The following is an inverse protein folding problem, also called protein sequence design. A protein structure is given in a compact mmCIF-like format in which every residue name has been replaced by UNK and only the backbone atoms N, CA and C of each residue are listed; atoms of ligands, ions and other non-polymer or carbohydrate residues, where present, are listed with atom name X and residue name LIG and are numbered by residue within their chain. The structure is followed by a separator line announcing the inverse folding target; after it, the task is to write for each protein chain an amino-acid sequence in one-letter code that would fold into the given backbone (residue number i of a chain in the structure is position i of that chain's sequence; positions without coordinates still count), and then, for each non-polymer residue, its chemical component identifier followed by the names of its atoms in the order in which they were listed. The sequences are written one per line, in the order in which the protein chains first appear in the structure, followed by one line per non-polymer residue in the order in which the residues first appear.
data_IF_723924714342
#
_entry.id   IF_723924714342
#
_cell.length_a   1.000
_cell.length_b   1.000
_cell.length_c   1.000
_cell.angle_alpha   90.00
_cell.angle_beta   90.00
_cell.angle_gamma   90.00
#
_symmetry.space_group_name_H-M   'P 1'
#
loop_
_entity.id
_entity.type
_entity.pdbx_description
1 polymer ?
#
# COMPACT_ATOMS: atom_id res chain seq x y z
N UNK A 1 -43.18 83.79 -39.31
CA UNK A 1 -42.59 82.69 -38.74
C UNK A 1 -41.37 83.05 -39.20
N UNK A 2 -40.24 83.24 -38.56
CA UNK A 2 -38.86 83.60 -39.28
C UNK A 2 -38.52 82.47 -39.78
N UNK A 3 -37.82 82.14 -41.73
CA UNK A 3 -36.85 81.32 -41.78
C UNK A 3 -35.55 80.58 -41.30
N UNK A 4 -35.66 81.42 -40.31
CA UNK A 4 -34.39 81.13 -39.41
C UNK A 4 -34.71 80.10 -38.29
N UNK A 5 -36.24 80.39 -37.11
CA UNK A 5 -36.41 79.42 -36.64
C UNK A 5 -36.98 78.32 -37.22
N UNK A 6 -37.15 78.37 -38.22
CA UNK A 6 -37.31 77.06 -39.32
C UNK A 6 -36.52 76.06 -39.39
N UNK A 7 -35.05 76.79 -39.52
CA UNK A 7 -33.61 76.09 -39.53
C UNK A 7 -33.23 75.83 -38.44
N UNK A 8 -33.33 76.41 -37.33
CA UNK A 8 -33.02 75.80 -35.97
C UNK A 8 -33.55 74.77 -35.42
N UNK A 9 -34.93 74.55 -35.95
CA UNK A 9 -35.76 73.28 -35.56
C UNK A 9 -35.68 72.02 -36.19
N UNK A 10 -35.01 72.07 -37.49
CA UNK A 10 -34.33 71.02 -38.66
C UNK A 10 -32.99 70.68 -38.20
N UNK A 11 -32.33 71.63 -37.54
CA UNK A 11 -30.91 71.00 -36.92
C UNK A 11 -30.96 70.87 -36.04
N UNK A 12 -32.01 70.96 -35.06
CA UNK A 12 -32.12 70.24 -33.63
C UNK A 12 -33.16 68.69 -34.13
N UNK A 13 -34.13 68.95 -34.90
CA UNK A 13 -34.27 67.40 -34.89
C UNK A 13 -33.23 66.56 -35.59
N UNK A 14 -32.68 67.04 -36.62
CA UNK A 14 -31.41 66.30 -37.08
C UNK A 14 -30.10 65.63 -36.05
N UNK A 15 -30.19 66.79 -35.34
CA UNK A 15 -29.11 66.30 -34.02
C UNK A 15 -29.75 64.94 -33.50
N UNK A 16 -31.68 65.31 -32.70
CA UNK A 16 -31.88 64.39 -32.19
C UNK A 16 -32.29 63.40 -33.05
N UNK A 17 -32.44 63.02 -34.19
CA UNK A 17 -32.12 61.95 -35.07
C UNK A 17 -30.82 61.03 -34.99
N UNK A 18 -29.83 61.99 -35.10
CA UNK A 18 -28.44 61.66 -35.17
C UNK A 18 -28.00 60.97 -33.91
N UNK A 19 -28.58 61.63 -32.77
CA UNK A 19 -28.30 61.49 -31.24
C UNK A 19 -28.93 59.94 -30.66
N UNK A 20 -30.58 59.94 -31.40
CA UNK A 20 -31.09 58.71 -31.50
C UNK A 20 -30.47 57.45 -32.03
N UNK A 21 -29.80 57.60 -33.26
CA UNK A 21 -29.52 56.63 -34.30
C UNK A 21 -28.02 56.14 -33.44
N UNK A 22 -27.20 57.07 -32.76
CA UNK A 22 -25.99 56.30 -32.47
C UNK A 22 -26.24 56.04 -31.03
N UNK A 23 -27.21 56.17 -30.42
CA UNK A 23 -27.89 55.48 -29.61
C UNK A 23 -28.58 53.79 -29.25
N UNK A 24 -29.29 53.89 -30.59
CA UNK A 24 -29.48 52.35 -30.95
C UNK A 24 -28.19 51.56 -31.43
N UNK A 25 -27.63 52.10 -32.49
CA UNK A 25 -26.03 51.66 -32.87
C UNK A 25 -25.32 51.22 -31.63
N UNK A 26 -25.43 51.82 -30.86
CA UNK A 26 -24.11 51.83 -29.74
C UNK A 26 -24.55 51.01 -28.84
N UNK A 27 -25.67 50.13 -28.85
CA UNK A 27 -25.88 48.86 -28.10
C UNK A 27 -24.84 47.60 -28.52
N UNK A 28 -24.12 47.44 -27.71
CA UNK A 28 -23.04 46.04 -27.85
C UNK A 28 -23.81 44.91 -28.71
N UNK A 29 -23.36 44.52 -29.41
CA UNK A 29 -24.06 43.22 -30.00
C UNK A 29 -23.86 42.25 -29.32
N UNK A 30 -24.75 41.53 -28.63
CA UNK A 30 -24.70 40.55 -27.36
C UNK A 30 -24.98 39.19 -27.91
N UNK A 31 -24.05 38.00 -28.22
CA UNK A 31 -24.94 36.83 -28.70
C UNK A 31 -25.04 36.16 -27.55
N UNK A 32 -26.05 35.82 -27.46
CA UNK A 32 -26.53 34.46 -25.64
C UNK A 32 -26.50 33.56 -26.27
N UNK A 33 -25.83 32.58 -25.61
CA UNK A 33 -25.76 31.06 -25.53
C UNK A 33 -26.09 30.73 -24.49
N UNK A 34 -27.01 29.73 -24.83
CA UNK A 34 -27.69 28.76 -24.01
C UNK A 34 -26.53 27.75 -23.41
N UNK A 35 -26.37 27.61 -22.12
CA UNK A 35 -25.62 26.55 -21.61
C UNK A 35 -26.36 25.98 -20.33
N UNK A 36 -25.86 24.78 -20.27
CA UNK A 36 -26.36 23.65 -18.73
C UNK A 36 -25.36 23.89 -17.79
N UNK A 37 -25.63 23.86 -16.56
CA UNK A 37 -25.07 23.78 -15.34
C UNK A 37 -24.58 22.28 -15.37
N UNK A 38 -23.70 22.01 -14.82
CA UNK A 38 -23.23 20.44 -15.15
C UNK A 38 -22.01 20.07 -13.94
N UNK A 39 -21.35 19.23 -13.41
CA UNK A 39 -20.89 18.44 -12.36
C UNK A 39 -19.79 17.59 -12.87
N UNK A 40 -18.52 16.84 -12.21
CA UNK A 40 -18.14 15.63 -12.57
C UNK A 40 -19.45 14.82 -11.36
N UNK A 41 -19.67 13.31 -12.38
CA UNK A 41 -20.37 12.57 -11.70
C UNK A 41 -19.42 11.80 -11.14
N UNK A 42 -19.39 11.73 -10.07
CA UNK A 42 -18.54 10.75 -8.94
C UNK A 42 -19.39 9.14 -8.86
N UNK A 43 -18.51 8.00 -9.95
CA UNK A 43 -19.09 6.74 -9.14
C UNK A 43 -19.05 5.94 -8.03
N UNK A 44 -19.97 5.59 -7.34
CA UNK A 44 -19.29 4.83 -6.26
C UNK A 44 -19.86 3.50 -6.70
N UNK A 45 -18.72 2.19 -6.87
CA UNK A 45 -18.92 1.29 -7.32
C UNK A 45 -18.26 -0.04 -6.11
N UNK A 46 -18.85 -0.98 -5.62
CA UNK A 46 -18.47 -1.97 -4.90
C UNK A 46 -16.84 -2.42 -5.41
N UNK A 47 -16.13 -2.53 -4.92
CA UNK A 47 -14.40 -3.65 -5.13
C UNK A 47 -15.11 -4.82 -5.62
N UNK A 48 -15.40 -5.64 -4.52
CA UNK A 48 -16.21 -6.74 -4.57
C UNK A 48 -17.52 -7.48 -4.65
N UNK A 49 -17.80 -8.19 -5.50
CA UNK A 49 -19.16 -8.92 -5.78
C UNK A 49 -19.64 -9.17 -4.55
N UNK A 50 -21.66 -9.44 -4.54
CA UNK A 50 -21.70 -9.55 -3.40
C UNK A 50 -23.45 -8.97 -3.42
N UNK A 51 -23.90 -9.35 -2.16
CA UNK A 51 -25.24 -8.88 -2.04
C UNK A 51 -25.43 -7.38 -1.28
N UNK A 52 -25.99 -6.58 -1.13
CA UNK A 52 -26.18 -4.66 -0.95
C UNK A 52 -27.10 -5.90 0.21
N UNK A 53 -26.07 -5.53 1.68
CA UNK A 53 -26.66 -5.88 2.86
C UNK A 53 -27.41 -4.62 3.29
N UNK A 54 -26.92 -3.47 3.61
CA UNK A 54 -27.94 -2.03 3.66
C UNK A 54 -27.07 -0.96 2.70
N UNK A 55 -27.57 -0.36 2.83
CA UNK A 55 -27.67 1.28 2.34
C UNK A 55 -28.63 2.50 3.17
N UNK A 56 -27.52 2.91 3.62
CA UNK A 56 -27.88 3.95 4.89
C UNK A 56 -27.85 5.87 4.38
N UNK A 57 -27.71 5.53 3.15
CA UNK A 57 -27.67 7.07 2.69
C UNK A 57 -29.30 7.30 1.49
N UNK A 58 -29.74 7.89 1.39
CA UNK A 58 -30.52 8.14 -0.07
C UNK A 58 -30.24 9.59 -1.06
N UNK A 59 -31.13 9.29 -1.79
CA UNK A 59 -30.69 10.71 -2.88
C UNK A 59 -31.05 11.79 -2.01
N UNK A 60 -30.61 12.83 -2.40
CA UNK A 60 -29.98 14.69 -1.47
C UNK A 60 -29.88 14.66 -0.29
N UNK A 61 -29.23 13.39 0.28
CA UNK A 61 -27.97 13.14 1.55
C UNK A 61 -26.56 14.02 0.98
N UNK A 62 -26.03 14.44 2.39
CA UNK A 62 -24.67 15.29 1.90
C UNK A 62 -24.06 14.03 2.93
N UNK A 63 -22.68 13.94 2.32
CA UNK A 63 -22.00 12.83 2.46
C UNK A 63 -20.73 13.50 2.73
N UNK A 64 -19.57 12.91 3.94
CA UNK A 64 -18.29 13.25 4.03
C UNK A 64 -17.58 12.23 3.04
N UNK A 65 -16.27 12.71 2.92
CA UNK A 65 -15.12 11.93 2.27
C UNK A 65 -15.02 10.86 3.64
N UNK A 66 -15.00 9.59 2.98
CA UNK A 66 -14.65 8.37 3.63
C UNK A 66 -16.21 7.98 4.89
N UNK A 67 -16.99 8.82 4.69
CA UNK A 67 -18.49 8.32 5.89
C UNK A 67 -19.00 6.58 4.85
N UNK A 68 -19.42 6.02 5.85
CA UNK A 68 -19.82 4.87 5.32
C UNK A 68 -21.23 5.00 4.99
N UNK A 69 -21.36 4.43 3.65
CA UNK A 69 -22.40 5.08 2.79
C UNK A 69 -23.25 3.49 2.86
N UNK A 70 -22.88 2.41 2.90
CA UNK A 70 -23.60 1.17 2.94
C UNK A 70 -22.54 0.00 2.82
N UNK A 71 -22.94 -1.53 3.31
CA UNK A 71 -22.22 -2.36 3.02
C UNK A 71 -22.71 -3.70 2.60
N UNK A 72 -21.47 -4.47 1.65
CA UNK A 72 -21.92 -5.72 1.28
C UNK A 72 -22.40 -6.55 2.02
N UNK A 73 -22.93 -7.60 2.02
CA UNK A 73 -22.49 -9.66 2.98
C UNK A 73 -21.46 -9.62 3.10
N UNK A 74 -21.31 -9.73 4.52
CA UNK A 74 -20.47 -10.07 4.92
C UNK A 74 -20.00 -11.02 5.83
N UNK A 75 -20.83 -12.46 5.68
CA UNK A 75 -20.77 -13.19 6.77
C UNK A 75 -19.67 -14.45 6.02
N UNK A 76 -19.56 -14.95 4.65
CA UNK A 76 -18.63 -15.87 4.15
C UNK A 76 -16.98 -15.32 4.09
N UNK A 77 -16.95 -13.38 3.49
CA UNK A 77 -15.52 -12.80 3.93
C UNK A 77 -15.11 -12.84 5.54
N UNK A 78 -16.07 -12.81 6.51
CA UNK A 78 -15.89 -12.62 7.91
C UNK A 78 -15.57 -14.11 8.09
N UNK A 79 -15.71 -15.33 7.74
CA UNK A 79 -15.41 -16.74 8.41
C UNK A 79 -14.29 -16.88 7.43
N UNK A 80 -13.82 -16.32 6.28
CA UNK A 80 -12.36 -16.88 5.30
C UNK A 80 -11.73 -15.92 6.80
N UNK A 81 -11.78 -14.66 6.67
CA UNK A 81 -11.07 -13.89 7.95
C UNK A 81 -10.47 -14.92 8.92
N UNK A 82 -11.50 -15.02 9.70
CA UNK A 82 -11.66 -16.16 10.84
C UNK A 82 -10.23 -17.26 10.40
N UNK A 83 -10.77 -18.19 10.04
CA UNK A 83 -10.36 -19.60 8.82
C UNK A 83 -8.52 -18.65 8.58
N UNK A 84 -8.27 -17.71 7.73
CA UNK A 84 -6.63 -17.37 7.92
C UNK A 84 -6.37 -16.90 9.45
N UNK A 85 -6.83 -16.52 10.52
CA UNK A 85 -6.59 -15.97 11.65
C UNK A 85 -5.97 -17.16 12.78
N UNK A 86 -6.97 -18.19 12.24
CA UNK A 86 -6.67 -19.44 13.07
C UNK A 86 -5.15 -20.18 12.25
N UNK A 87 -5.55 -19.92 11.22
CA UNK A 87 -4.17 -21.00 10.36
C UNK A 87 -2.63 -20.03 11.15
N UNK A 88 -2.53 -18.84 10.64
CA UNK A 88 -1.71 -18.56 11.05
C UNK A 88 -1.25 -18.17 12.54
N UNK A 89 -2.21 -18.67 13.46
CA UNK A 89 -1.62 -18.26 14.83
C UNK A 89 -1.48 -19.49 15.22
N UNK A 90 -1.90 -21.00 14.52
CA UNK A 90 -1.19 -22.25 14.52
C UNK A 90 0.04 -22.30 14.30
N UNK A 91 0.68 -21.81 13.17
CA UNK A 91 1.68 -21.81 12.59
C UNK A 91 2.51 -20.97 13.22
N UNK A 92 2.03 -19.72 13.91
CA UNK A 92 2.82 -19.30 14.95
C UNK A 92 2.98 -20.04 16.45
N UNK A 93 2.28 -20.83 16.84
CA UNK A 93 2.89 -21.88 17.64
C UNK A 93 3.70 -23.20 17.44
N UNK A 94 3.62 -23.28 15.98
CA UNK A 94 4.73 -23.97 15.47
C UNK A 94 6.05 -23.61 15.12
N UNK A 95 6.04 -22.26 15.12
CA UNK A 95 7.51 -21.62 15.24
C UNK A 95 7.93 -21.38 16.43
N UNK A 96 7.01 -21.44 17.95
CA UNK A 96 7.52 -21.26 18.79
C UNK A 96 7.88 -22.90 19.47
N UNK A 97 7.21 -23.69 19.10
CA UNK A 97 7.75 -25.35 19.54
C UNK A 97 9.09 -25.57 18.68
N UNK A 98 9.68 -25.15 17.69
CA UNK A 98 10.38 -25.35 17.00
C UNK A 98 11.67 -24.58 17.39
N UNK A 99 11.33 -23.51 18.11
CA UNK A 99 12.15 -22.58 18.46
C UNK A 99 12.80 -22.92 19.72
N UNK A 100 11.92 -23.74 20.83
CA UNK A 100 12.02 -24.07 21.80
C UNK A 100 12.85 -25.58 21.49
N UNK A 101 12.38 -26.24 20.80
CA UNK A 101 13.09 -27.52 20.55
C UNK A 101 15.31 -27.18 19.68
N UNK A 102 15.18 -26.25 19.08
CA UNK A 102 16.39 -25.71 18.59
C UNK A 102 17.27 -24.94 19.95
N UNK A 103 16.32 -24.38 20.82
CA UNK A 103 17.46 -23.88 22.21
C UNK A 103 17.40 -25.34 23.40
N UNK A 104 16.65 -26.59 23.41
CA UNK A 104 16.62 -27.08 24.27
C UNK A 104 18.05 -28.11 23.27
N UNK A 105 18.37 -28.62 22.14
CA UNK A 105 19.39 -29.09 21.47
C UNK A 105 20.82 -28.63 21.21
N UNK A 106 20.92 -27.28 21.08
CA UNK A 106 21.71 -26.35 21.65
C UNK A 106 22.49 -26.50 22.82
N UNK A 107 21.55 -26.48 23.73
CA UNK A 107 21.94 -26.75 25.51
C UNK A 107 22.36 -27.88 25.81
N UNK A 108 21.73 -29.05 25.00
CA UNK A 108 21.97 -30.25 25.44
C UNK A 108 23.81 -30.80 24.20
N UNK A 109 23.79 -30.44 23.17
CA UNK A 109 24.99 -30.10 22.49
C UNK A 109 26.48 -29.43 23.19
N UNK A 110 25.86 -28.87 23.50
CA UNK A 110 27.21 -28.12 24.73
C UNK A 110 27.51 -28.59 25.85
N UNK A 111 27.04 -29.03 26.64
CA UNK A 111 26.29 -29.66 27.67
C UNK A 111 27.37 -31.00 27.51
N UNK A 112 27.31 -31.91 26.30
CA UNK A 112 27.48 -32.71 25.66
C UNK A 112 29.11 -32.85 25.57
N UNK A 113 29.61 -31.35 24.63
CA UNK A 113 30.75 -31.52 24.44
C UNK A 113 31.63 -30.85 25.93
N UNK A 114 31.20 -30.38 27.04
CA UNK A 114 31.71 -29.99 27.54
C UNK A 114 32.22 -30.91 28.69
N UNK A 115 31.21 -31.97 28.71
CA UNK A 115 31.59 -33.78 29.41
C UNK A 115 32.58 -34.17 29.17
N UNK A 116 32.45 -34.57 27.30
CA UNK A 116 33.58 -35.01 26.56
C UNK A 116 35.46 -34.32 26.88
N UNK A 117 34.82 -32.98 26.49
CA UNK A 117 36.27 -31.92 27.36
C UNK A 117 37.01 -32.40 28.50
N UNK A 118 35.89 -32.36 29.56
CA UNK A 118 36.36 -32.34 30.75
C UNK A 118 37.00 -33.99 31.05
N UNK A 119 36.32 -34.85 30.49
CA UNK A 119 36.90 -36.19 30.49
C UNK A 119 37.89 -36.26 30.12
N UNK A 120 38.51 -35.63 28.58
CA UNK A 120 39.40 -35.73 27.66
C UNK A 120 40.87 -34.83 28.77
N UNK A 121 40.57 -33.89 29.37
CA UNK A 121 41.39 -32.95 30.32
C UNK A 121 41.74 -33.99 31.66
N UNK A 122 41.08 -34.76 32.03
CA UNK A 122 41.07 -35.73 33.52
C UNK A 122 42.06 -36.80 33.02
N UNK A 123 42.15 -37.04 31.58
CA UNK A 123 42.76 -38.35 31.37
C UNK A 123 44.54 -37.56 30.68
N UNK A 124 44.18 -36.60 30.48
CA UNK A 124 45.51 -35.56 29.89
C UNK A 124 46.27 -35.87 31.12
N UNK A 125 45.34 -35.20 32.54
CA UNK A 125 46.31 -34.78 33.80
C UNK A 125 46.63 -36.93 34.34
N UNK A 126 45.90 -37.38 34.22
CA UNK A 126 46.79 -39.12 34.01
C UNK A 126 48.29 -39.18 33.36
N UNK A 127 48.29 -39.08 32.05
CA UNK A 127 49.14 -39.38 30.91
C UNK A 127 50.16 -38.38 31.71
N UNK A 128 50.31 -37.34 32.29
CA UNK A 128 51.59 -36.30 32.40
C UNK A 128 52.11 -36.93 33.76
N UNK A 129 51.03 -37.40 35.13
CA UNK A 129 51.39 -38.56 36.08
C UNK A 129 51.96 -39.51 35.34
N UNK A 130 51.58 -40.21 34.79
CA UNK A 130 52.46 -41.36 33.95
C UNK A 130 53.50 -41.27 33.24
N UNK A 131 53.58 -39.80 32.50
CA UNK A 131 55.23 -39.77 32.29
C UNK A 131 55.94 -39.29 33.52
N UNK A 132 56.10 -38.70 33.84
CA UNK A 132 56.64 -38.52 35.65
C UNK A 132 57.38 -39.75 35.63
N UNK A 133 55.79 -40.77 36.18
CA UNK A 133 56.35 -42.12 36.63
C UNK A 133 57.16 -43.26 35.83
N UNK A 134 57.33 -42.81 34.63
CA UNK A 134 58.08 -43.31 33.61
C UNK A 134 59.19 -42.60 33.66
N UNK A 135 59.44 -41.70 33.71
CA UNK A 135 61.00 -40.43 33.89
C UNK A 135 61.49 -41.37 35.24
N UNK A 136 60.62 -41.02 36.48
CA UNK A 136 61.27 -41.43 37.38
C UNK A 136 62.14 -43.08 37.62
N UNK A 137 61.54 -43.93 36.41
CA UNK A 137 61.30 -45.64 36.56
C UNK A 137 62.66 -45.55 35.62
N UNK A 138 62.61 -44.70 34.83
CA UNK A 138 63.49 -44.45 33.46
C UNK A 138 65.38 -44.16 34.03
N UNK A 139 64.98 -43.19 35.02
CA UNK A 139 66.39 -42.59 35.92
C UNK A 139 66.87 -43.77 37.11
N UNK A 140 65.92 -44.25 37.57
CA UNK A 140 66.04 -45.26 38.91
C UNK A 140 66.77 -46.56 38.15
N UNK A 141 66.43 -47.10 36.87
CA UNK A 141 67.10 -47.97 35.97
C UNK A 141 68.49 -47.88 35.45
N UNK A 142 68.54 -46.42 34.58
CA UNK A 142 69.76 -46.12 34.74
C UNK A 142 70.82 -46.23 35.31
N UNK A 143 70.44 -45.57 36.30
CA UNK A 143 71.89 -45.65 37.93
C UNK A 143 71.55 -46.92 38.08
N UNK A 144 70.42 -47.98 38.21
CA UNK A 144 70.79 -49.30 38.70
C UNK A 144 71.92 -50.29 38.09
N UNK A 145 71.72 -49.93 36.43
CA UNK A 145 72.49 -50.52 35.45
C UNK A 145 74.10 -49.89 35.48
N UNK A 146 74.15 -48.76 35.71
CA UNK A 146 75.81 -48.39 35.56
C UNK A 146 76.37 -49.23 37.43
N UNK A 147 75.49 -49.18 38.55
CA UNK A 147 75.87 -49.52 39.76
C UNK A 147 76.47 -51.16 39.43
N UNK A 148 75.48 -51.82 38.77
CA UNK A 148 75.35 -53.40 38.49
C UNK A 148 76.84 -53.43 36.86
N UNK A 149 77.43 -52.70 36.10
CA UNK A 149 78.64 -53.10 35.55
C UNK A 149 79.67 -52.53 36.47
N UNK A 150 79.20 -51.19 37.43
CA UNK A 150 80.29 -51.45 38.51
C UNK A 150 80.51 -52.86 39.36
N UNK A 151 79.68 -53.64 39.21
CA UNK A 151 79.47 -54.59 40.50
C UNK A 151 79.15 -54.44 41.83
N UNK A 152 78.52 -53.13 42.06
CA UNK A 152 77.62 -52.78 42.86
C UNK A 152 76.53 -53.58 43.76
N UNK A 153 75.94 -54.14 42.56
CA UNK A 153 74.56 -54.43 42.62
C UNK A 153 74.52 -56.19 42.44
N UNK A 154 73.32 -56.47 42.76
CA UNK A 154 72.82 -57.73 42.52
C UNK A 154 72.13 -57.99 41.09
N UNK A 155 71.90 -58.88 40.24
CA UNK A 155 71.28 -58.94 38.87
C UNK A 155 69.46 -58.93 39.41
N UNK A 156 69.48 -59.60 40.27
CA UNK A 156 68.12 -59.67 40.45
C UNK A 156 67.81 -57.91 40.60
N UNK A 157 68.40 -57.04 41.07
CA UNK A 157 68.23 -55.75 41.62
C UNK A 157 68.00 -55.04 40.00
N UNK A 158 68.81 -55.16 39.12
CA UNK A 158 68.95 -54.98 37.85
C UNK A 158 67.35 -55.09 37.24
N UNK A 159 67.04 -56.68 37.10
CA UNK A 159 66.29 -57.48 36.69
C UNK A 159 64.75 -56.50 37.22
N UNK A 160 64.82 -56.35 38.78
CA UNK A 160 63.69 -55.63 38.82
C UNK A 160 63.26 -54.25 38.36
N UNK A 161 64.64 -53.33 38.80
CA UNK A 161 64.95 -51.95 38.06
C UNK A 161 64.00 -51.73 36.49
N UNK A 162 64.44 -52.76 36.13
CA UNK A 162 63.74 -52.87 34.09
C UNK A 162 62.48 -53.39 34.21
N UNK A 163 62.29 -54.41 34.75
CA UNK A 163 61.02 -54.66 34.80
C UNK A 163 59.74 -53.90 35.59
N UNK A 164 60.51 -52.24 36.37
CA UNK A 164 59.59 -51.70 36.76
C UNK A 164 59.22 -50.30 35.46
N UNK A 165 60.54 -50.01 35.25
CA UNK A 165 61.02 -49.16 34.30
C UNK A 165 59.91 -49.73 32.82
N UNK A 166 60.29 -51.02 32.36
CA UNK A 166 59.13 -51.86 30.85
C UNK A 166 58.09 -51.52 31.21
N UNK A 167 57.54 -51.74 32.75
CA UNK A 167 55.67 -51.69 33.49
C UNK A 167 55.88 -49.92 33.46
N UNK A 168 55.87 -49.08 33.50
CA UNK A 168 55.54 -47.71 33.95
C UNK A 168 55.45 -47.17 32.03
N UNK A 169 56.52 -47.78 31.32
CA UNK A 169 56.45 -47.14 29.83
C UNK A 169 55.17 -47.93 29.68
N UNK A 170 54.49 -49.08 29.45
CA UNK A 170 53.10 -49.94 29.47
C UNK A 170 52.21 -49.35 29.56
N UNK A 171 52.66 -49.04 30.94
CA UNK A 171 51.21 -47.58 31.27
C UNK A 171 50.88 -46.72 30.50
N UNK A 172 52.48 -46.11 30.56
CA UNK A 172 52.10 -44.31 29.54
C UNK A 172 51.54 -44.63 28.54
N UNK A 173 51.96 -45.80 27.70
CA UNK A 173 51.40 -45.95 26.36
C UNK A 173 49.96 -46.06 26.47
N UNK A 174 49.46 -47.02 27.22
CA UNK A 174 48.17 -47.38 27.66
C UNK A 174 47.33 -46.04 27.67
N UNK A 175 47.63 -45.17 28.37
CA UNK A 175 46.91 -43.95 28.96
C UNK A 175 47.23 -43.41 27.39
N UNK A 176 47.79 -42.77 26.89
CA UNK A 176 48.26 -42.62 25.27
C UNK A 176 47.16 -42.69 24.69
N UNK A 177 46.92 -43.98 24.34
CA UNK A 177 45.89 -44.74 23.53
C UNK A 177 44.57 -44.05 23.83
N UNK A 178 44.26 -44.21 25.04
CA UNK A 178 42.87 -43.78 26.21
C UNK A 178 42.65 -42.06 25.68
N UNK A 179 43.80 -41.27 25.79
CA UNK A 179 43.30 -39.96 25.14
C UNK A 179 43.11 -40.16 23.72
N UNK A 180 43.57 -40.73 22.86
CA UNK A 180 43.46 -40.74 21.95
C UNK A 180 41.58 -40.82 21.32
N UNK A 181 41.16 -41.91 21.97
CA UNK A 181 40.16 -42.17 22.04
C UNK A 181 39.32 -41.53 22.30
N UNK A 182 39.62 -40.42 23.66
CA UNK A 182 38.90 -39.70 24.13
C UNK A 182 38.89 -38.35 23.39
N UNK A 183 39.28 -38.49 22.61
CA UNK A 183 39.61 -37.31 21.42
C UNK A 183 39.02 -37.26 20.22
N UNK A 184 38.47 -38.69 20.17
CA UNK A 184 37.71 -39.34 18.74
C UNK A 184 35.92 -39.30 19.41
N UNK A 185 36.07 -39.03 21.24
CA UNK A 185 34.81 -38.70 21.65
C UNK A 185 34.77 -37.21 21.56
N UNK A 186 35.47 -36.50 22.05
CA UNK A 186 34.99 -35.30 21.64
C UNK A 186 35.06 -34.71 20.10
N UNK A 187 35.80 -35.10 19.43
CA UNK A 187 35.42 -34.60 17.83
C UNK A 187 33.88 -35.38 17.58
N UNK A 188 33.09 -36.46 17.84
CA UNK A 188 31.98 -37.20 17.93
C UNK A 188 31.19 -36.03 18.62
N UNK A 189 31.08 -35.75 19.67
CA UNK A 189 30.56 -34.96 20.68
C UNK A 189 30.09 -33.21 19.76
N UNK A 190 31.38 -32.94 19.29
CA UNK A 190 31.24 -31.69 17.99
C UNK A 190 30.58 -31.63 17.37
N UNK A 191 30.78 -32.99 16.33
CA UNK A 191 29.76 -33.14 15.01
C UNK A 191 28.91 -33.28 15.44
N UNK A 192 27.47 -33.56 16.85
CA UNK A 192 26.68 -33.25 16.94
C UNK A 192 26.22 -32.15 16.64
N UNK A 193 26.89 -30.67 16.44
CA UNK A 193 26.64 -29.16 16.65
C UNK A 193 26.05 -29.37 14.88
N UNK A 194 26.00 -30.33 13.96
CA UNK A 194 25.46 -30.15 12.48
C UNK A 194 23.58 -30.37 12.94
N UNK A 195 23.55 -31.20 14.21
CA UNK A 195 22.02 -31.18 14.70
C UNK A 195 21.30 -29.59 15.00
N UNK A 196 22.09 -29.12 15.40
CA UNK A 196 21.81 -27.79 15.68
C UNK A 196 21.51 -26.83 14.37
N UNK A 197 21.91 -27.56 13.47
CA UNK A 197 22.10 -26.53 12.12
C UNK A 197 20.72 -26.80 11.46
N UNK A 198 20.37 -28.22 11.20
CA UNK A 198 19.34 -28.97 10.80
C UNK A 198 18.31 -28.36 11.41
N UNK A 199 18.23 -28.49 13.00
CA UNK A 199 16.77 -27.64 13.82
C UNK A 199 17.18 -26.27 13.42
N UNK A 200 17.67 -25.76 13.32
CA UNK A 200 17.57 -23.85 12.79
C UNK A 200 17.06 -24.10 11.23
N UNK A 201 17.35 -24.74 10.52
CA UNK A 201 17.03 -24.48 9.39
C UNK A 201 15.34 -24.98 9.48
N UNK A 202 14.98 -25.74 10.54
CA UNK A 202 13.39 -26.46 10.76
C UNK A 202 12.89 -24.82 10.82
N UNK A 203 13.07 -23.94 11.62
CA UNK A 203 13.03 -22.75 12.19
C UNK A 203 12.32 -22.13 11.10
N UNK A 204 13.94 -21.55 10.62
CA UNK A 204 13.48 -20.95 8.99
C UNK A 204 12.66 -21.48 8.40
N UNK A 205 12.40 -22.73 8.49
CA UNK A 205 11.03 -22.90 7.08
C UNK A 205 9.57 -22.76 8.34
N UNK A 206 9.68 -23.05 8.95
CA UNK A 206 8.56 -22.56 9.76
C UNK A 206 8.18 -21.25 9.74
N UNK A 207 9.23 -20.23 9.91
CA UNK A 207 8.90 -19.06 9.85
C UNK A 207 8.48 -18.34 8.64
N UNK A 208 8.92 -18.74 7.63
CA UNK A 208 8.74 -18.67 5.96
C UNK A 208 6.89 -19.45 5.97
N UNK A 209 6.59 -20.74 6.48
CA UNK A 209 5.33 -21.12 6.53
C UNK A 209 4.39 -20.20 7.37
N UNK A 210 4.50 -19.31 8.24
CA UNK A 210 3.92 -18.43 9.29
C UNK A 210 3.74 -17.12 8.58
N UNK A 211 4.84 -16.40 7.87
CA UNK A 211 5.28 -14.94 6.96
C UNK A 211 4.07 -15.23 5.94
N UNK A 212 3.61 -16.93 4.83
CA UNK A 212 2.83 -16.92 4.23
C UNK A 212 1.04 -16.85 4.70
N UNK A 213 1.03 -17.43 5.71
CA UNK A 213 -0.08 -17.56 6.43
C UNK A 213 -0.27 -15.98 6.90
N UNK A 214 0.38 -15.45 7.39
CA UNK A 214 0.10 -14.03 7.62
C UNK A 214 -0.67 -12.72 6.59
N UNK A 215 0.47 -13.27 5.52
CA UNK A 215 0.38 -12.81 4.06
C UNK A 215 -1.35 -12.89 3.78
N UNK A 216 -1.53 -14.50 3.85
CA UNK A 216 -2.84 -15.04 3.91
C UNK A 216 -4.46 -14.24 4.47
N UNK A 217 -4.09 -14.12 5.43
CA UNK A 217 -4.84 -13.19 6.59
C UNK A 217 -4.96 -12.12 6.24
N UNK A 218 -4.12 -11.34 6.04
CA UNK A 218 -4.03 -9.76 5.45
C UNK A 218 -4.75 -9.74 4.14
N UNK A 219 -5.02 -10.51 3.10
CA UNK A 219 -5.40 -10.23 2.14
C UNK A 219 -6.90 -10.56 2.38
N UNK A 220 -7.51 -11.46 3.17
CA UNK A 220 -8.77 -11.86 3.73
C UNK A 220 -9.18 -10.77 4.35
N UNK A 221 -8.75 -9.80 5.27
CA UNK A 221 -8.75 -8.74 5.93
C UNK A 221 -9.11 -7.64 4.90
N UNK A 222 -8.20 -7.33 3.63
CA UNK A 222 -8.33 -6.64 2.24
C UNK A 222 -9.70 -6.51 2.15
N UNK A 223 -9.97 -8.03 1.56
CA UNK A 223 -11.36 -8.20 1.26
C UNK A 223 -12.52 -7.70 1.62
N UNK A 224 -12.37 -8.40 3.25
CA UNK A 224 -13.49 -7.62 4.31
C UNK A 224 -13.54 -6.23 4.31
N UNK A 225 -12.61 -5.54 4.17
CA UNK A 225 -12.61 -4.33 4.43
C UNK A 225 -13.23 -3.69 3.00
N UNK A 226 -13.20 -3.92 1.85
CA UNK A 226 -13.73 -3.78 0.20
C UNK A 226 -15.30 -4.40 0.94
N UNK A 227 -15.87 -4.75 1.71
CA UNK A 227 -17.45 -4.97 1.83
C UNK A 227 -18.05 -3.47 1.95
N UNK A 228 -17.70 -2.72 2.73
CA UNK A 228 -17.96 -1.66 3.51
C UNK A 228 -17.82 -0.64 1.85
N UNK A 229 -18.96 0.19 1.57
CA UNK A 229 -19.05 1.27 0.74
C UNK A 229 -18.82 2.34 1.36
N UNK A 230 -17.73 3.52 0.81
CA UNK A 230 -17.57 4.46 1.35
C UNK A 230 -17.39 5.56 0.36
N UNK A 231 -17.67 6.81 0.80
CA UNK A 231 -17.49 8.04 0.22
C UNK A 231 -16.29 8.68 -0.06
N UNK A 232 -15.89 8.30 -1.40
CA UNK A 232 -14.48 9.11 -2.09
C UNK A 232 -14.25 10.35 -2.00
N UNK A 233 -15.37 11.29 -1.81
CA UNK A 233 -15.26 13.11 -1.63
C UNK A 233 -16.39 13.40 -0.79
N UNK A 234 -16.03 14.39 -0.32
CA UNK A 234 -17.42 15.46 0.36
C UNK A 234 -18.34 15.45 -0.66
N UNK A 235 -19.87 15.53 -0.36
CA UNK A 235 -20.82 15.78 -1.78
C UNK A 235 -21.99 15.46 -1.32
N UNK A 236 -22.74 15.40 -2.60
CA UNK A 236 -24.14 14.83 -2.31
C UNK A 236 -24.65 13.45 -3.08
N UNK A 237 -25.67 13.13 -2.74
CA UNK A 237 -26.02 11.89 -3.46
C UNK A 237 -26.95 12.47 -4.12
N UNK A 238 -26.63 12.11 -5.84
CA UNK A 238 -27.58 12.48 -6.75
C UNK A 238 -28.09 11.38 -7.24
N UNK A 239 -27.82 10.39 -7.63
CA UNK A 239 -28.57 9.19 -8.11
C UNK A 239 -28.25 7.54 -7.09
N UNK A 240 -29.11 7.23 -6.73
CA UNK A 240 -29.13 5.67 -5.97
C UNK A 240 -29.51 4.64 -7.34
N UNK A 241 -28.21 3.74 -7.49
CA UNK A 241 -28.62 3.45 -8.29
C UNK A 241 -28.73 1.82 -8.33
N UNK A 242 -28.22 1.36 -7.01
CA UNK A 242 -29.31 0.09 -6.17
C UNK A 242 -29.82 -0.22 -5.33
N UNK A 243 -30.14 -1.09 -4.89
CA UNK A 243 -30.90 -1.16 -3.47
C UNK A 243 -30.42 -2.25 -2.61
N UNK A 244 -30.93 -2.23 -1.28
CA UNK A 244 -30.53 -3.22 -0.19
C UNK A 244 -31.32 -4.44 -0.87
N UNK A 245 -30.27 -5.67 -0.84
CA UNK A 245 -31.30 -6.99 -1.19
C UNK A 245 -30.71 -7.42 -2.47
N UNK A 246 -30.03 -6.13 -3.56
CA UNK A 246 -29.84 -6.56 -4.67
C UNK A 246 -28.03 -6.87 -4.83
N UNK A 247 -28.09 -7.44 -6.14
CA UNK A 247 -26.53 -8.16 -6.04
C UNK A 247 -25.66 -7.52 -6.92
N UNK A 248 -24.62 -6.60 -6.21
CA UNK A 248 -23.77 -5.90 -7.14
C UNK A 248 -22.27 -6.88 -7.70
N UNK A 249 -22.15 -6.21 -8.74
CA UNK A 249 -20.74 -6.77 -9.02
C UNK A 249 -19.85 -5.51 -9.08
N UNK A 250 -18.41 -6.01 -9.34
CA UNK A 250 -17.21 -5.16 -9.01
C UNK A 250 -17.59 -3.62 -10.02
N UNK A 251 -17.13 -2.62 -10.08
CA UNK A 251 -17.58 -1.71 -11.42
C UNK A 251 -18.74 -1.58 -11.37
N UNK A 252 -20.30 -2.06 -10.99
CA UNK A 252 -21.20 -1.36 -11.29
C UNK A 252 -21.43 0.01 -10.41
N UNK A 253 -22.23 0.75 -10.57
CA UNK A 253 -22.60 2.21 -10.07
C UNK A 253 -23.50 1.31 -8.94
N UNK A 254 -23.40 1.72 -7.83
CA UNK A 254 -24.06 1.61 -6.24
C UNK A 254 -25.00 3.14 -6.29
N UNK A 255 -24.04 4.02 -6.00
CA UNK A 255 -24.56 5.47 -5.77
C UNK A 255 -23.42 6.50 -6.61
N UNK A 256 -24.08 7.73 -7.35
CA UNK A 256 -23.53 8.95 -7.97
C UNK A 256 -23.39 9.99 -6.98
N UNK A 257 -22.40 10.27 -6.91
CA UNK A 257 -21.91 11.41 -6.16
C UNK A 257 -21.53 12.73 -6.99
N UNK A 258 -22.07 14.05 -6.61
CA UNK A 258 -21.84 15.19 -6.83
C UNK A 258 -21.11 15.88 -6.23
N UNK A 259 -20.26 16.76 -6.32
CA UNK A 259 -19.31 18.26 -5.51
C UNK A 259 -20.52 18.97 -6.22
N UNK A 260 -21.02 19.64 -5.15
CA UNK A 260 -21.98 21.07 -5.00
C UNK A 260 -21.08 22.37 -5.03
N UNK A 261 -19.69 22.25 -4.78
CA UNK A 261 -18.84 23.14 -4.82
C UNK A 261 -18.06 23.39 -6.09
N UNK A 262 -17.55 22.34 -7.11
CA UNK A 262 -17.34 22.26 -8.00
C UNK A 262 -18.21 21.81 -9.53
N UNK A 263 -19.36 23.18 -9.44
CA UNK A 263 -20.24 23.22 -10.77
C UNK A 263 -19.58 24.23 -11.84
N UNK A 264 -20.30 23.90 -12.85
CA UNK A 264 -19.59 24.69 -14.00
C UNK A 264 -20.46 25.06 -15.21
N UNK A 265 -20.67 25.99 -15.76
CA UNK A 265 -21.81 26.07 -16.94
C UNK A 265 -21.19 25.16 -18.59
N UNK A 266 -21.62 24.62 -18.95
CA UNK A 266 -21.08 24.07 -20.32
C UNK A 266 -21.95 24.90 -21.02
N UNK A 267 -21.58 25.19 -21.89
CA UNK A 267 -22.16 26.02 -23.41
C UNK A 267 -21.69 25.78 -24.51
N UNK A 268 -22.35 25.95 -25.57
CA UNK A 268 -21.49 25.75 -27.05
C UNK A 268 -21.68 27.05 -27.65
N UNK A 269 -20.59 27.39 -28.44
CA UNK A 269 -19.97 28.42 -29.36
C UNK A 269 -20.12 27.99 -30.96
N UNK A 270 -20.56 28.50 -31.12
CA UNK A 270 -20.71 28.68 -33.62
C UNK A 270 -19.49 28.96 -33.57
N UNK A 271 -18.75 28.10 -34.61
CA UNK A 271 -17.61 27.90 -34.85
C UNK A 271 -16.97 29.57 -35.50
N UNK A 272 -17.57 30.36 -36.08
CA UNK A 272 -18.11 31.61 -36.38
C UNK A 272 -17.96 32.69 -34.88
N UNK A 273 -17.69 32.23 -33.96
CA UNK A 273 -17.51 33.16 -32.74
C UNK A 273 -16.35 32.55 -31.85
N UNK A 274 -15.82 31.18 -31.91
CA UNK A 274 -14.98 30.42 -31.13
C UNK A 274 -13.89 31.20 -30.81
N UNK A 275 -13.29 32.04 -32.21
CA UNK A 275 -11.93 32.40 -31.68
C UNK A 275 -12.21 33.72 -31.05
N UNK A 276 -12.90 34.10 -30.61
CA UNK A 276 -13.42 35.15 -29.54
C UNK A 276 -13.53 34.67 -28.12
N UNK A 277 -13.51 33.77 -27.97
CA UNK A 277 -13.72 32.86 -26.24
C UNK A 277 -12.42 32.27 -25.75
N UNK A 278 -11.75 32.79 -25.64
CA UNK A 278 -10.13 32.38 -24.73
C UNK A 278 -10.14 31.41 -23.50
N UNK A 279 -9.79 30.89 -23.07
CA UNK A 279 -9.29 30.40 -21.83
C UNK A 279 -8.94 31.42 -21.11
N UNK A 280 -9.80 31.82 -20.00
CA UNK A 280 -9.27 32.77 -18.96
C UNK A 280 -10.62 34.33 -19.10
N UNK A 281 -10.76 33.78 -20.04
CA UNK A 281 -12.13 35.44 -20.61
C UNK A 281 -13.40 35.17 -18.92
N UNK A 282 -13.59 36.39 -18.87
CA UNK A 282 -14.60 36.04 -17.84
C UNK A 282 -16.00 37.04 -18.60
N UNK A 283 -16.95 36.10 -18.55
CA UNK A 283 -18.27 35.91 -19.40
C UNK A 283 -19.38 36.62 -18.47
N UNK A 284 -20.44 36.76 -18.46
CA UNK A 284 -21.80 37.25 -17.92
C UNK A 284 -22.36 35.94 -18.33
N UNK A 285 -22.86 35.30 -17.40
CA UNK A 285 -23.68 34.22 -16.70
C UNK A 285 -25.01 34.82 -16.28
N UNK A 286 -26.41 34.64 -17.05
CA UNK A 286 -27.32 34.87 -16.60
C UNK A 286 -28.26 33.55 -16.49
N UNK A 287 -28.31 33.92 -15.15
CA UNK A 287 -29.32 32.42 -14.48
C UNK A 287 -31.13 32.88 -15.10
N UNK A 288 -31.93 31.82 -15.26
CA UNK A 288 -33.24 32.04 -15.66
C UNK A 288 -34.10 32.99 -15.01
N UNK A 289 -34.27 32.77 -13.22
CA UNK A 289 -34.54 34.15 -12.42
C UNK A 289 -33.63 35.30 -12.47
N UNK A 290 -32.89 35.57 -13.67
CA UNK A 290 -32.24 37.01 -13.69
C UNK A 290 -31.31 37.08 -13.45
N UNK A 291 -30.93 36.50 -12.28
CA UNK A 291 -29.47 36.43 -11.20
C UNK A 291 -28.66 36.91 -12.28
N UNK A 292 -27.32 37.50 -12.60
CA UNK A 292 -26.33 37.44 -13.25
C UNK A 292 -25.31 37.23 -12.60
N UNK A 293 -23.99 36.17 -13.04
CA UNK A 293 -22.86 36.11 -12.40
C UNK A 293 -21.61 36.07 -13.45
N UNK A 294 -20.18 36.11 -12.69
CA UNK A 294 -19.47 36.04 -13.22
C UNK A 294 -18.35 34.57 -13.46
N UNK A 295 -18.75 34.26 -14.74
CA UNK A 295 -18.10 32.55 -14.76
C UNK A 295 -16.89 33.42 -15.81
N UNK A 296 -15.59 32.49 -15.45
CA UNK A 296 -13.98 32.09 -15.78
C UNK A 296 -14.12 30.98 -16.92
N UNK A 297 -13.87 31.12 -17.94
CA UNK A 297 -13.41 30.13 -19.28
C UNK A 297 -12.70 29.55 -18.50
N UNK A 298 -12.73 28.51 -18.00
CA UNK A 298 -11.48 27.32 -17.86
C UNK A 298 -10.93 26.17 -19.02
N UNK A 299 -11.74 25.95 -19.57
CA UNK A 299 -11.74 25.13 -20.94
C UNK A 299 -12.47 25.64 -22.21
N UNK A 300 -11.88 25.38 -23.64
CA UNK A 300 -12.48 25.17 -25.16
C UNK A 300 -12.04 23.80 -25.33
N UNK A 301 -13.13 23.33 -26.01
CA UNK A 301 -13.04 22.08 -26.69
C UNK A 301 -12.20 22.14 -27.99
N UNK A 302 -11.77 21.15 -28.22
CA UNK A 302 -10.39 21.35 -29.71
C UNK A 302 -11.67 20.69 -30.75
N UNK A 303 -12.82 19.75 -30.62
CA UNK A 303 -13.07 19.18 -31.24
C UNK A 303 -14.48 19.61 -31.64
N UNK A 304 -14.64 19.76 -32.65
CA UNK A 304 -16.42 20.54 -32.91
C UNK A 304 -17.24 19.38 -33.00
N UNK A 305 -18.31 19.68 -32.86
CA UNK A 305 -19.66 19.20 -32.77
C UNK A 305 -20.49 19.63 -33.29
N UNK A 306 -21.59 18.64 -33.96
CA UNK A 306 -22.37 19.13 -34.57
C UNK A 306 -23.58 19.83 -34.03
N UNK A 307 -23.90 20.99 -34.12
CA UNK A 307 -25.36 21.44 -33.12
C UNK A 307 -26.61 20.78 -33.28
N UNK A 308 -27.05 20.42 -31.61
CA UNK A 308 -28.42 19.37 -31.65
C UNK A 308 -29.40 19.99 -31.02
N UNK A 309 -29.50 21.63 -31.48
CA UNK A 309 -30.66 22.73 -30.73
C UNK A 309 -31.70 22.04 -31.66
N UNK A 310 -32.54 21.82 -30.85
CA UNK A 310 -34.35 21.26 -31.58
C UNK A 310 -34.64 23.23 -32.59
N UNK A 311 -33.89 24.07 -31.88
CA UNK A 311 -35.06 25.44 -32.64
C UNK A 311 -34.32 25.95 -33.75
N UNK A 312 -33.19 25.58 -34.11
CA UNK A 312 -32.34 26.20 -35.37
C UNK A 312 -32.63 25.66 -36.87
N UNK A 313 -33.28 26.88 -37.42
CA UNK A 313 -33.75 27.14 -38.63
C UNK A 313 -33.16 26.11 -39.40
N UNK A 314 -33.72 25.60 -40.87
CA UNK A 314 -33.28 24.76 -41.95
C UNK A 314 -32.29 25.26 -42.30
N UNK A 315 -31.90 26.25 -42.41
CA UNK A 315 -30.60 27.20 -42.74
C UNK A 315 -29.17 26.69 -41.86
N UNK A 316 -29.28 26.53 -40.69
CA UNK A 316 -28.48 26.27 -39.72
C UNK A 316 -27.87 24.97 -39.01
N UNK A 317 -28.57 23.84 -39.67
CA UNK A 317 -28.01 22.64 -39.56
C UNK A 317 -26.80 22.30 -39.28
N UNK A 318 -26.10 23.06 -40.33
CA UNK A 318 -24.75 22.15 -40.61
C UNK A 318 -23.59 22.96 -39.53
N UNK A 319 -23.76 24.25 -39.07
CA UNK A 319 -22.74 24.90 -38.18
C UNK A 319 -22.09 24.02 -37.29
N UNK A 320 -21.44 23.72 -37.18
CA UNK A 320 -20.24 23.62 -35.84
C UNK A 320 -19.78 24.11 -34.75
N UNK A 321 -20.12 23.73 -34.00
CA UNK A 321 -20.05 23.87 -32.25
C UNK A 321 -19.14 23.77 -31.48
N UNK A 322 -18.29 24.91 -30.68
CA UNK A 322 -17.35 23.94 -29.54
C UNK A 322 -18.21 24.38 -28.45
N UNK A 323 -17.43 23.53 -27.38
CA UNK A 323 -17.83 23.10 -26.25
C UNK A 323 -16.99 24.32 -25.45
N UNK A 324 -17.29 25.22 -24.64
CA UNK A 324 -16.41 25.80 -23.81
C UNK A 324 -17.21 25.49 -22.44
N UNK A 325 -16.22 25.68 -21.44
CA UNK A 325 -16.89 25.68 -20.06
C UNK A 325 -16.43 26.99 -19.33
N UNK A 326 -17.52 27.24 -18.08
CA UNK A 326 -17.19 28.36 -17.28
C UNK A 326 -17.40 27.86 -15.53
N UNK A 327 -16.17 28.36 -15.03
CA UNK A 327 -16.88 28.18 -13.78
C UNK A 327 -17.24 29.41 -12.78
N UNK A 328 -18.27 29.06 -11.89
CA UNK A 328 -19.50 30.01 -11.50
C UNK A 328 -19.35 29.73 -10.58
N UNK A 329 -19.10 31.02 -9.13
CA UNK A 329 -19.36 30.60 -7.90
C UNK A 329 -20.43 30.23 -7.54
N UNK A 330 -20.69 29.35 -6.70
CA UNK A 330 -21.79 28.64 -6.40
C UNK A 330 -21.71 28.08 -4.45
N UNK A 331 -21.39 29.86 -3.75
CA UNK A 331 -21.13 29.69 -2.46
C UNK A 331 -22.59 30.04 -1.91
N UNK A 332 -23.57 30.29 -2.60
CA UNK A 332 -25.09 30.41 -2.24
C UNK A 332 -25.38 29.03 -2.09
N UNK A 333 -25.05 28.75 -3.06
CA UNK A 333 -25.16 26.92 -3.16
C UNK A 333 -27.15 26.89 -4.22
N UNK A 334 -27.61 28.56 -4.81
CA UNK A 334 -28.52 28.22 -5.72
C UNK A 334 -28.43 27.62 -7.32
N UNK A 335 -27.08 27.21 -7.84
CA UNK A 335 -26.65 26.58 -8.61
C UNK A 335 -26.92 25.15 -8.38
N UNK A 336 -27.89 24.68 -9.32
CA UNK A 336 -28.21 23.11 -9.14
C UNK A 336 -27.76 22.30 -10.79
N UNK A 337 -27.26 21.02 -10.73
CA UNK A 337 -27.12 20.32 -11.86
C UNK A 337 -28.24 20.21 -12.80
N UNK A 338 -28.19 20.46 -14.62
CA UNK A 338 -29.12 20.14 -14.91
C UNK A 338 -29.88 21.87 -14.86
N UNK A 339 -30.02 22.99 -14.40
CA UNK A 339 -30.24 23.93 -14.47
C UNK A 339 -29.36 24.77 -15.92
N UNK A 340 -30.97 25.52 -16.57
CA UNK A 340 -30.11 26.55 -17.95
C UNK A 340 -29.19 27.30 -17.52
N UNK A 341 -28.54 27.67 -18.16
CA UNK A 341 -28.12 29.32 -17.83
C UNK A 341 -27.62 29.57 -19.09
N UNK A 342 -27.49 31.05 -19.39
CA UNK A 342 -27.34 31.98 -20.55
C UNK A 342 -25.92 32.96 -20.30
N UNK A 343 -25.04 32.41 -21.20
CA UNK A 343 -23.85 32.84 -21.43
C UNK A 343 -23.85 34.29 -22.26
N UNK A 344 -23.67 35.00 -21.56
CA UNK A 344 -23.83 36.48 -22.41
C UNK A 344 -22.14 36.73 -22.95
N UNK A 345 -21.90 36.63 -24.51
CA UNK A 345 -20.51 36.77 -25.13
C UNK A 345 -20.77 38.04 -25.84
N UNK A 346 -19.97 39.19 -26.19
CA UNK A 346 -19.85 40.55 -26.55
C UNK A 346 -19.24 40.25 -27.86
N UNK A 347 -19.95 40.41 -28.93
CA UNK A 347 -19.70 40.20 -30.27
C UNK A 347 -20.00 41.72 -30.55
N UNK A 348 -18.07 42.39 -30.65
CA UNK A 348 -17.61 43.04 -31.31
C UNK A 348 -16.63 42.82 -31.80
#
# INVERSE_FOLDING_TARGET
MNRTRRLLVLVVLLLAGAALYAYVTARPATLVLTGLVTTNDIIVSPQIGGRIAELLVKEGDQVKKGQHLGAIAVDELRADSAYYAQSAEGLSSQVRESEAALRYQRRQTVDQVAQAESMLASTEGQVNAAVADAENARLTYARTQDLAKRGVISPQELDQARTAFDAATAKLDSLRKQVEAQRSTVALARSSAEQVAVRRSQVETNEHLQAAAAAQKAKADVRLRYTEITAPIDGLVDVRAARAGEYAVPGQPVLTLIDPDDLWVRADVEETYVDRVRVGDKLTVRLPSGVERQGTVFYRGLDAAYATQRDVSRTKRDIRTFEFRLRVDNSDRRLAVGMTAYVVLPVR
#
